data_IF_561162697358
#
_entry.id   IF_561162697358
#
_cell.length_a   1.000
_cell.length_b   1.000
_cell.length_c   1.000
_cell.angle_alpha   90.00
_cell.angle_beta   90.00
_cell.angle_gamma   90.00
#
_symmetry.space_group_name_H-M   'P 1'
#
loop_
_entity.id
_entity.type
_entity.pdbx_description
1 polymer ?
#
# COMPACT_ATOMS: atom_id res chain seq x y z
N UNK A 1 -17.57 -2.31 25.36
CA UNK A 1 -17.43 -3.49 23.82
C UNK A 1 -16.41 -3.00 22.79
N UNK A 2 -15.22 -3.73 23.07
CA UNK A 2 -14.30 -3.25 22.20
C UNK A 2 -14.70 -3.83 20.65
N UNK A 3 -14.99 -3.52 19.60
CA UNK A 3 -15.01 -3.33 17.82
C UNK A 3 -14.13 -3.98 17.66
N UNK A 4 -13.67 -4.74 16.44
CA UNK A 4 -12.70 -4.95 15.78
C UNK A 4 -11.66 -3.99 15.55
N UNK A 5 -10.72 -3.83 15.44
CA UNK A 5 -9.85 -2.72 14.88
C UNK A 5 -10.23 -2.79 13.01
N UNK A 6 -10.05 -1.48 12.87
CA UNK A 6 -10.51 -1.17 11.52
C UNK A 6 -9.30 -0.95 11.09
N UNK A 7 -8.51 -1.89 9.97
CA UNK A 7 -7.20 -1.40 9.51
C UNK A 7 -7.35 -1.03 7.92
N UNK A 8 -6.26 -0.59 7.62
CA UNK A 8 -6.10 0.24 5.89
C UNK A 8 -4.76 -1.08 5.22
N UNK A 9 -5.51 -1.13 4.58
CA UNK A 9 -3.78 -1.96 3.80
C UNK A 9 -3.78 -1.29 2.76
N UNK A 10 -2.62 -1.09 2.40
CA UNK A 10 -2.55 -0.49 0.77
C UNK A 10 -2.45 -1.64 0.02
N UNK A 11 -2.85 -1.41 -1.17
CA UNK A 11 -2.45 -2.54 -2.56
C UNK A 11 -0.61 -2.71 -3.20
N UNK A 12 -0.15 -1.66 -3.38
CA UNK A 12 1.14 -1.58 -4.55
C UNK A 12 1.85 -1.45 -3.54
N UNK A 13 2.79 -2.63 -3.76
CA UNK A 13 4.29 -2.67 -3.02
C UNK A 13 3.69 -3.47 -1.51
N UNK A 14 2.81 -3.33 -1.45
CA UNK A 14 1.96 -4.20 0.29
C UNK A 14 1.83 -5.32 -0.04
N UNK A 15 0.31 -5.50 -0.92
CA UNK A 15 -0.21 -6.77 -1.20
C UNK A 15 0.44 -7.85 -2.59
N UNK A 16 0.48 -6.68 -3.73
CA UNK A 16 1.36 -7.03 -4.67
C UNK A 16 2.84 -6.56 -4.68
N UNK A 17 3.22 -6.65 -5.48
CA UNK A 17 4.65 -6.33 -6.15
C UNK A 17 4.95 -5.79 -7.25
N UNK A 18 4.39 -4.26 -7.59
CA UNK A 18 4.01 -3.20 -8.42
C UNK A 18 5.35 -3.21 -8.69
N UNK A 19 6.31 -2.66 -7.99
CA UNK A 19 7.49 -1.77 -8.53
C UNK A 19 8.49 -3.14 -8.88
N UNK A 20 8.86 -3.86 -7.86
CA UNK A 20 9.38 -5.32 -8.17
C UNK A 20 9.37 -5.69 -9.96
N UNK A 21 7.90 -5.95 -10.20
CA UNK A 21 7.83 -6.37 -11.66
C UNK A 21 7.49 -5.39 -12.64
N UNK A 22 7.75 -4.37 -12.08
CA UNK A 22 7.84 -2.94 -13.36
C UNK A 22 9.32 -2.88 -13.07
N UNK A 23 10.16 -3.07 -12.38
CA UNK A 23 11.84 -2.67 -12.50
C UNK A 23 11.94 -3.97 -13.58
N UNK A 24 11.64 -4.93 -13.02
CA UNK A 24 12.41 -6.26 -14.15
C UNK A 24 11.87 -6.07 -15.34
N UNK A 25 10.76 -5.37 -15.95
CA UNK A 25 10.42 -5.38 -17.34
C UNK A 25 11.22 -3.74 -17.77
N UNK A 26 11.43 -3.03 -17.15
CA UNK A 26 12.39 -1.65 -17.32
C UNK A 26 13.84 -2.31 -17.86
N UNK A 27 14.46 -3.18 -16.69
CA UNK A 27 15.66 -3.60 -16.63
C UNK A 27 15.79 -4.34 -17.77
N UNK A 28 15.31 -5.41 -18.13
CA UNK A 28 14.54 -6.69 -19.52
C UNK A 28 14.90 -5.32 -20.94
N UNK A 29 14.32 -4.17 -20.67
CA UNK A 29 14.11 -3.63 -22.18
C UNK A 29 15.27 -2.46 -22.45
N UNK A 30 15.69 -1.89 -20.96
CA UNK A 30 16.74 -0.56 -21.49
C UNK A 30 18.21 -1.49 -20.56
N UNK A 31 18.42 -2.48 -20.01
CA UNK A 31 19.92 -2.98 -19.85
C UNK A 31 20.04 -2.78 -18.51
N UNK A 32 19.24 -2.16 -17.51
CA UNK A 32 19.77 -1.33 -16.45
C UNK A 32 19.69 -2.75 -15.44
N UNK A 33 19.96 -2.41 -14.06
CA UNK A 33 19.88 -2.97 -12.81
C UNK A 33 19.62 -2.49 -11.76
N UNK A 34 18.52 -1.45 -12.20
CA UNK A 34 17.90 -1.33 -11.05
C UNK A 34 16.79 -1.69 -10.03
N UNK A 35 17.45 -1.80 -8.58
CA UNK A 35 16.61 -2.36 -7.24
C UNK A 35 15.49 -1.55 -6.76
N UNK A 36 14.99 -2.08 -6.03
CA UNK A 36 13.76 -1.29 -5.34
C UNK A 36 14.73 -0.15 -4.58
N UNK A 37 15.84 -1.07 -4.19
CA UNK A 37 16.50 -0.01 -2.91
C UNK A 37 17.28 1.42 -3.54
N UNK A 38 17.42 1.65 -5.26
CA UNK A 38 17.88 2.50 -5.75
C UNK A 38 16.45 3.18 -6.24
N UNK A 39 15.54 3.12 -6.06
CA UNK A 39 14.36 4.15 -6.00
C UNK A 39 13.65 4.56 -4.81
N UNK A 40 14.10 6.27 -4.58
CA UNK A 40 13.90 7.12 -3.71
C UNK A 40 12.73 7.75 -3.57
N UNK A 41 11.59 7.36 -4.25
CA UNK A 41 10.67 8.53 -4.34
C UNK A 41 8.85 7.86 -4.98
N UNK A 42 7.81 7.19 -4.59
CA UNK A 42 6.97 7.13 -5.67
C UNK A 42 7.23 7.98 -7.03
N UNK A 43 7.59 8.90 -6.83
CA UNK A 43 7.51 9.95 -8.25
C UNK A 43 8.94 9.02 -8.74
N UNK A 44 8.55 8.35 -9.36
CA UNK A 44 10.14 7.69 -9.76
C UNK A 44 10.73 7.73 -11.21
N UNK A 45 10.18 9.27 -12.02
CA UNK A 45 10.67 9.86 -12.60
C UNK A 45 12.15 9.93 -12.45
N UNK A 46 12.52 10.62 -10.99
CA UNK A 46 13.84 11.03 -10.68
C UNK A 46 14.46 10.17 -10.79
N UNK A 47 14.10 8.72 -10.09
CA UNK A 47 15.09 7.56 -9.94
C UNK A 47 15.35 7.07 -11.12
N UNK A 48 14.51 7.02 -12.34
CA UNK A 48 15.20 7.02 -13.62
C UNK A 48 15.33 7.62 -14.39
N UNK A 49 15.43 9.15 -14.26
CA UNK A 49 16.31 10.11 -15.54
C UNK A 49 15.33 10.42 -16.26
N UNK A 50 14.43 10.09 -15.72
CA UNK A 50 13.40 9.88 -17.18
C UNK A 50 12.11 11.75 -16.85
N UNK A 51 11.31 11.97 -17.71
CA UNK A 51 10.48 12.75 -17.39
C UNK A 51 9.31 12.91 -17.08
N UNK A 52 8.33 13.04 -15.88
CA UNK A 52 6.95 12.85 -15.24
C UNK A 52 6.38 12.20 -16.23
N UNK A 53 5.93 12.82 -17.56
CA UNK A 53 5.11 12.71 -18.05
C UNK A 53 5.38 10.86 -18.84
N UNK A 54 6.44 10.89 -18.99
CA UNK A 54 7.35 9.40 -19.46
C UNK A 54 7.23 8.41 -18.20
N UNK A 55 6.98 8.92 -17.17
CA UNK A 55 7.10 7.75 -15.86
C UNK A 55 5.26 7.56 -15.97
N UNK A 56 4.56 8.76 -15.68
CA UNK A 56 3.02 8.04 -16.04
C UNK A 56 3.11 7.47 -16.83
N UNK A 57 3.25 7.97 -18.10
CA UNK A 57 3.32 6.77 -19.56
C UNK A 57 3.54 5.21 -19.01
N UNK A 58 4.57 4.84 -18.80
CA UNK A 58 5.30 3.84 -17.75
C UNK A 58 4.88 3.09 -16.80
N UNK A 59 3.82 4.00 -15.95
CA UNK A 59 2.77 3.26 -14.85
C UNK A 59 1.47 2.81 -15.81
N UNK A 60 0.76 3.93 -16.52
CA UNK A 60 -0.55 3.69 -17.56
C UNK A 60 -0.14 1.92 -18.40
N UNK A 61 0.99 2.15 -18.93
CA UNK A 61 1.93 1.21 -19.72
C UNK A 61 2.08 0.00 -18.65
N UNK A 62 2.21 -0.14 -17.85
CA UNK A 62 2.25 -1.08 -16.82
C UNK A 62 0.86 -1.33 -16.66
N UNK A 63 -0.37 -0.72 -15.92
CA UNK A 63 -1.33 -1.43 -16.04
C UNK A 63 -2.02 -1.46 -16.50
N UNK A 64 -2.26 -1.32 -17.84
CA UNK A 64 -2.61 -2.38 -18.83
C UNK A 64 -1.81 -3.53 -19.60
N UNK A 65 -0.53 -3.85 -18.85
CA UNK A 65 -0.21 -4.81 -19.47
C UNK A 65 -0.38 -6.34 -19.04
N UNK A 66 -0.43 -7.45 -19.22
CA UNK A 66 -0.61 -8.47 -19.02
C UNK A 66 -0.05 -9.13 -17.62
N UNK A 67 1.22 -8.24 -17.91
CA UNK A 67 2.08 -8.72 -16.72
C UNK A 67 1.09 -8.46 -15.12
N UNK A 68 0.67 -6.72 -15.27
CA UNK A 68 -0.22 -6.49 -14.27
C UNK A 68 -1.09 -7.11 -13.95
N UNK A 69 -2.38 -7.92 -15.24
CA UNK A 69 -3.33 -8.00 -15.04
C UNK A 69 -3.29 -9.79 -14.40
N UNK A 70 -1.98 -9.96 -14.42
CA UNK A 70 -1.85 -11.43 -13.96
C UNK A 70 -0.88 -11.51 -12.24
N UNK A 71 -0.46 -10.55 -11.95
CA UNK A 71 0.29 -9.98 -11.35
C UNK A 71 -0.19 -10.97 -9.79
N UNK A 72 0.37 -11.56 -9.26
CA UNK A 72 0.14 -12.23 -7.63
C UNK A 72 -0.17 -11.75 -6.73
N UNK A 73 -0.24 -11.67 -5.46
CA UNK A 73 0.49 -11.20 -3.89
C UNK A 73 1.19 -11.69 -3.71
N UNK A 74 1.70 -10.71 -3.12
CA UNK A 74 3.05 -11.48 -2.09
C UNK A 74 2.89 -12.96 -1.18
N UNK A 75 3.24 -13.84 -1.54
CA UNK A 75 2.87 -15.16 -1.03
C UNK A 75 2.60 -15.00 0.43
N UNK A 76 2.81 -14.36 1.43
CA UNK A 76 2.82 -13.80 2.42
C UNK A 76 1.07 -13.54 2.75
N UNK A 77 0.94 -12.49 2.29
CA UNK A 77 0.15 -11.75 2.43
C UNK A 77 -1.48 -11.78 2.57
N UNK A 78 -2.30 -13.12 1.33
CA UNK A 78 -2.99 -13.64 1.91
C UNK A 78 -3.30 -14.22 3.40
N UNK A 79 -2.66 -14.90 3.75
CA UNK A 79 -2.32 -15.67 5.05
C UNK A 79 -2.30 -14.50 6.12
N UNK A 80 -1.35 -13.64 6.29
CA UNK A 80 -1.56 -11.96 7.25
C UNK A 80 -2.67 -11.59 7.29
N UNK A 81 -3.52 -11.20 6.30
CA UNK A 81 -4.76 -11.02 6.45
C UNK A 81 -5.94 -11.75 6.43
N UNK A 82 -5.83 -12.84 6.64
CA UNK A 82 -6.53 -13.74 6.82
C UNK A 82 -6.40 -14.51 8.44
N UNK A 83 -5.31 -13.95 8.88
CA UNK A 83 -5.12 -14.42 10.13
C UNK A 83 -5.21 -12.82 11.14
N UNK A 84 -6.27 -12.33 10.85
CA UNK A 84 -5.87 -10.41 11.35
C UNK A 84 -8.12 -10.90 11.59
N UNK A 85 -8.85 -11.80 11.30
CA UNK A 85 -10.14 -11.67 11.31
C UNK A 85 -10.91 -11.87 12.20
N UNK A 86 -10.31 -11.82 13.52
CA UNK A 86 -11.05 -12.33 14.80
C UNK A 86 -10.38 -11.32 15.92
N UNK A 87 -9.74 -10.12 15.45
CA UNK A 87 -8.81 -8.86 15.82
C UNK A 87 -9.66 -7.80 15.32
N UNK A 88 -9.65 -7.89 13.77
CA UNK A 88 -9.46 -6.47 12.73
C UNK A 88 -11.02 -6.91 11.72
N UNK A 89 -10.91 -5.67 11.34
CA UNK A 89 -11.95 -5.47 9.87
C UNK A 89 -10.47 -5.01 8.74
N UNK A 90 -10.68 -5.68 8.15
CA UNK A 90 -9.75 -5.09 6.71
C UNK A 90 -10.58 -4.45 5.91
N UNK A 91 -9.71 -3.00 5.66
CA UNK A 91 -9.94 -2.50 4.44
C UNK A 91 -9.10 -2.47 3.16
N UNK A 92 -8.83 -2.49 2.16
CA UNK A 92 -8.02 -1.95 1.38
C UNK A 92 -8.25 -0.61 1.02
N UNK A 93 -6.87 0.66 1.25
CA UNK A 93 -7.14 1.41 0.68
C UNK A 93 -5.57 1.55 -0.02
N UNK A 94 -6.67 2.46 -1.45
CA UNK A 94 -5.44 2.08 -2.48
C UNK A 94 -5.65 3.85 -3.03
N UNK A 95 -4.02 4.23 -3.72
CA UNK A 95 -4.42 5.19 -4.60
C UNK A 95 -4.34 4.95 -5.63
N UNK A 96 -5.08 4.06 -6.39
CA UNK A 96 -4.85 3.62 -7.79
C UNK A 96 -6.25 4.66 -9.03
N UNK A 97 -6.01 5.13 -9.29
CA UNK A 97 -6.71 6.15 -10.49
C UNK A 97 -8.18 5.29 -10.56
N UNK A 98 -9.19 5.91 -11.35
CA UNK A 98 -10.30 5.50 -11.75
C UNK A 98 -10.77 4.69 -12.46
N UNK A 99 -9.91 4.82 -13.79
CA UNK A 99 -9.42 4.00 -14.71
C UNK A 99 -9.51 2.23 -14.42
N UNK A 100 -8.72 1.88 -13.18
CA UNK A 100 -8.12 0.77 -12.69
C UNK A 100 -9.35 0.26 -11.75
N UNK A 101 -9.93 1.22 -11.10
CA UNK A 101 -10.82 0.18 -10.22
C UNK A 101 -12.35 -0.64 -10.31
N UNK A 102 -12.11 -0.99 -10.98
CA UNK A 102 -12.81 -2.54 -11.46
C UNK A 102 -12.09 -3.86 -11.74
N UNK A 103 -10.84 -3.11 -12.14
CA UNK A 103 -9.37 -4.29 -12.30
C UNK A 103 -8.95 -4.64 -10.78
N UNK A 104 -9.03 -3.44 -9.91
CA UNK A 104 -8.05 -3.68 -8.63
C UNK A 104 -9.17 -4.35 -7.67
N UNK A 105 -10.68 -4.27 -7.96
CA UNK A 105 -11.81 -4.77 -6.74
C UNK A 105 -11.68 -6.52 -7.42
N UNK A 106 -11.68 -6.47 -9.18
CA UNK A 106 -11.57 -7.84 -9.28
C UNK A 106 -10.69 -8.59 -8.79
N UNK A 107 -9.43 -8.25 -8.96
CA UNK A 107 -8.16 -8.88 -8.29
C UNK A 107 -8.21 -9.29 -7.13
N UNK A 108 -8.76 -8.00 -5.90
CA UNK A 108 -8.73 -8.46 -5.01
C UNK A 108 -9.84 -9.79 -3.95
N UNK A 109 -10.95 -9.23 -5.18
CA UNK A 109 -11.34 -10.78 -4.90
C UNK A 109 -11.25 -11.64 -5.51
N UNK A 110 -10.64 -12.05 -6.47
CA UNK A 110 -9.90 -13.03 -6.86
C UNK A 110 -8.56 -13.62 -5.63
N UNK A 111 -8.01 -12.80 -5.26
CA UNK A 111 -7.00 -12.98 -4.47
C UNK A 111 -7.13 -12.91 -2.75
N UNK A 112 -7.91 -12.16 -2.42
CA UNK A 112 -8.47 -11.97 -1.19
C UNK A 112 -9.96 -12.17 -0.86
N UNK A 113 -10.57 -13.05 -1.29
CA UNK A 113 -11.96 -13.36 -1.25
C UNK A 113 -13.10 -13.69 -0.38
N UNK A 114 -13.59 -12.39 0.43
CA UNK A 114 -14.12 -12.47 1.50
C UNK A 114 -13.13 -11.44 2.48
N UNK A 115 -11.80 -11.49 2.89
CA UNK A 115 -10.79 -11.09 3.98
C UNK A 115 -10.77 -9.49 3.77
N UNK A 116 -11.55 -9.13 2.66
CA UNK A 116 -11.84 -7.47 2.95
C UNK A 116 -13.13 -7.28 3.18
N UNK A 117 -13.21 -6.04 4.01
CA UNK A 117 -14.76 -5.51 4.00
C UNK A 117 -14.79 -4.57 2.81
N UNK A 118 -14.09 -3.61 2.12
CA UNK A 118 -14.18 -2.87 0.96
C UNK A 118 -12.92 -2.42 0.27
N UNK A 119 -12.51 -2.17 -0.43
CA UNK A 119 -11.87 -1.42 -1.60
C UNK A 119 -12.43 -0.09 -1.62
N UNK A 120 -11.19 0.80 -0.85
CA UNK A 120 -11.58 2.60 -1.02
C UNK A 120 -10.59 2.65 -1.61
N UNK A 121 -11.33 4.08 -2.58
CA UNK A 121 -10.26 4.61 -3.74
C UNK A 121 -10.29 5.94 -3.19
N UNK A 122 -8.39 6.44 -3.26
CA UNK A 122 -8.22 7.68 -2.87
C UNK A 122 -7.71 8.68 -4.55
N UNK A 123 -7.75 8.10 -5.14
CA UNK A 123 -7.58 8.54 -7.02
C UNK A 123 -6.95 9.53 -7.02
N UNK A 124 -5.29 9.40 -5.78
CA UNK A 124 -4.21 10.54 -6.27
C UNK A 124 -3.45 11.45 -7.89
N UNK A 125 -3.62 10.39 -8.40
CA UNK A 125 -2.71 10.33 -9.48
C UNK A 125 -3.52 10.82 -10.78
N UNK A 126 -4.96 10.74 -10.71
CA UNK A 126 -5.70 11.36 -11.86
C UNK A 126 -6.69 12.64 -11.62
N UNK A 127 -5.69 13.68 -11.71
CA UNK A 127 -6.56 15.38 -11.25
C UNK A 127 -8.11 15.35 -12.27
N UNK A 128 -8.71 14.47 -13.09
CA UNK A 128 -9.90 14.26 -14.25
C UNK A 128 -11.03 13.84 -13.10
N UNK A 129 -10.77 13.23 -11.86
CA UNK A 129 -11.42 13.05 -11.16
C UNK A 129 -11.21 13.18 -9.68
N UNK A 130 -12.44 13.52 -8.66
CA UNK A 130 -12.25 13.77 -7.28
C UNK A 130 -11.62 13.02 -6.58
N UNK A 131 -10.22 13.37 -6.21
CA UNK A 131 -9.43 12.68 -4.78
C UNK A 131 -9.58 12.93 -3.27
N UNK A 132 -9.14 12.07 -2.38
CA UNK A 132 -9.35 12.28 -0.95
C UNK A 132 -7.80 12.26 -0.55
N UNK A 133 -6.90 12.17 0.34
CA UNK A 133 -6.31 11.78 0.92
C UNK A 133 -6.47 10.15 1.79
N UNK A 134 -5.41 9.70 2.13
CA UNK A 134 -5.34 8.23 3.00
C UNK A 134 -6.07 8.73 4.03
N UNK A 135 -5.33 9.95 4.80
CA UNK A 135 -6.04 10.40 6.08
C UNK A 135 -7.23 10.63 6.26
N UNK A 136 -8.06 11.08 5.16
CA UNK A 136 -9.69 11.59 5.01
C UNK A 136 -10.37 10.36 4.42
N UNK A 137 -9.62 9.52 3.60
CA UNK A 137 -10.44 7.98 3.75
C UNK A 137 -10.35 7.32 5.06
N UNK A 138 -9.51 7.19 5.37
CA UNK A 138 -9.32 6.57 6.45
C UNK A 138 -10.37 6.92 7.89
N UNK A 139 -10.58 8.30 8.01
CA UNK A 139 -11.12 9.09 9.50
C UNK A 139 -12.64 8.80 8.79
N UNK A 140 -12.66 8.52 7.50
CA UNK A 140 -14.43 8.57 6.87
C UNK A 140 -14.77 6.92 7.34
N UNK A 141 -13.78 6.05 6.98
CA UNK A 141 -14.37 5.01 7.81
C UNK A 141 -14.16 3.87 9.05
N UNK A 142 -13.86 5.34 10.06
CA UNK A 142 -12.92 4.93 11.16
C UNK A 142 -11.50 3.95 11.26
N UNK A 143 -10.96 3.71 10.24
CA UNK A 143 -9.78 3.21 10.07
C UNK A 143 -8.55 3.80 11.58
N UNK A 144 -8.41 2.73 11.96
CA UNK A 144 -7.65 3.35 13.52
C UNK A 144 -5.79 3.21 13.04
N UNK A 145 -5.68 2.15 12.17
CA UNK A 145 -4.62 2.10 11.93
C UNK A 145 -4.22 1.38 9.89
N UNK A 146 -3.38 1.69 9.34
CA UNK A 146 -2.96 2.03 8.02
C UNK A 146 -1.39 1.13 7.99
N UNK A 147 -1.29 0.42 6.95
CA UNK A 147 -0.67 -0.83 6.64
C UNK A 147 0.18 0.61 5.00
N UNK A 148 1.09 0.85 4.85
CA UNK A 148 1.34 1.90 3.83
C UNK A 148 2.62 1.42 3.50
N UNK A 149 3.51 1.28 2.00
CA UNK A 149 4.58 1.18 1.80
C UNK A 149 5.55 2.97 1.37
N UNK A 150 4.47 3.76 1.60
CA UNK A 150 4.72 5.21 1.26
C UNK A 150 4.76 5.78 2.74
N UNK A 151 6.32 6.75 2.98
CA UNK A 151 6.56 7.23 3.81
C UNK A 151 5.77 8.38 4.22
N UNK A 152 5.48 9.28 2.84
CA UNK A 152 4.39 10.74 3.46
C UNK A 152 3.08 10.41 3.59
N UNK A 153 2.03 9.27 3.07
CA UNK A 153 1.12 8.67 3.46
C UNK A 153 0.74 8.15 4.58
N UNK A 154 2.02 7.24 4.82
CA UNK A 154 2.05 6.51 6.86
C UNK A 154 2.56 8.09 7.80
N UNK A 155 3.16 9.09 7.26
CA UNK A 155 3.32 10.16 7.99
C UNK A 155 1.96 11.10 8.66
N UNK A 156 1.03 11.00 6.66
CA UNK A 156 -0.11 11.96 6.68
C UNK A 156 -0.73 11.32 7.24
N UNK A 157 -1.25 10.33 7.71
CA UNK A 157 -2.16 9.12 8.40
C UNK A 157 -1.84 9.52 10.09
N UNK A 158 -0.57 9.28 10.47
CA UNK A 158 -0.27 9.77 11.37
C UNK A 158 -0.45 10.95 12.48
N UNK A 159 -0.22 12.00 11.48
CA UNK A 159 -0.47 13.20 11.92
C UNK A 159 -1.90 13.66 11.99
N UNK A 160 -2.79 12.60 11.70
CA UNK A 160 -4.32 13.01 11.83
C UNK A 160 -4.68 12.37 13.30
N UNK A 161 -3.48 11.53 14.05
CA UNK A 161 -3.92 10.76 14.86
C UNK A 161 -4.36 8.97 14.32
N UNK A 162 -4.00 8.70 13.31
CA UNK A 162 -4.00 7.00 12.59
C UNK A 162 -3.07 6.04 12.84
N UNK A 163 -2.80 5.31 13.57
CA UNK A 163 -1.38 4.32 13.99
C UNK A 163 -0.94 4.02 12.70
N UNK A 164 0.21 4.18 12.41
CA UNK A 164 0.84 3.90 10.63
C UNK A 164 2.13 2.44 10.88
N UNK A 165 1.72 1.99 10.25
CA UNK A 165 2.75 0.84 9.71
C UNK A 165 3.50 0.91 8.60
N UNK A 166 4.28 1.53 8.00
CA UNK A 166 5.40 2.13 7.41
C UNK A 166 6.00 0.45 6.55
N UNK A 167 5.58 -0.01 5.65
CA UNK A 167 6.03 -1.40 5.11
C UNK A 167 7.18 -0.96 4.17
N UNK A 168 8.45 -1.99 4.72
CA UNK A 168 9.72 -2.01 4.40
C UNK A 168 10.38 -3.25 3.69
N UNK A 169 9.54 -3.46 2.72
CA UNK A 169 9.89 -5.01 2.74
C UNK A 169 11.25 -5.58 2.50
N UNK A 170 11.66 -6.27 3.70
CA UNK A 170 13.13 -6.92 3.72
C UNK A 170 14.00 -5.69 4.04
N UNK A 171 13.74 -4.63 4.25
CA UNK A 171 14.36 -3.47 4.18
C UNK A 171 14.48 -2.59 3.13
N UNK A 172 14.20 -3.18 2.14
CA UNK A 172 14.43 -3.07 0.39
C UNK A 172 14.27 -2.25 0.00
N UNK A 173 13.24 -1.37 0.29
CA UNK A 173 12.42 0.05 0.02
C UNK A 173 13.14 1.08 0.30
N UNK A 174 13.97 1.36 -0.93
CA UNK A 174 14.60 2.83 -0.80
C UNK A 174 13.56 4.43 -0.68
N UNK A 175 12.40 4.15 -1.16
CA UNK A 175 11.75 5.42 -1.17
C UNK A 175 10.91 5.57 0.51
N UNK A 176 10.72 3.94 1.43
CA UNK A 176 10.34 3.93 2.74
C UNK A 176 11.16 4.78 3.62
N UNK A 177 12.84 5.01 3.62
CA UNK A 177 13.78 5.72 3.99
C UNK A 177 13.23 7.23 3.99
N UNK A 178 13.41 7.25 5.64
CA UNK A 178 13.26 8.82 5.97
C UNK A 178 13.18 9.12 7.27
N UNK A 179 12.89 10.32 7.71
CA UNK A 179 12.01 10.56 9.08
C UNK A 179 10.55 10.18 8.98
N UNK A 180 9.98 9.45 10.31
CA UNK A 180 8.78 9.28 10.28
C UNK A 180 8.11 9.47 11.41
N UNK A 181 6.95 9.93 11.46
CA UNK A 181 5.97 10.34 12.68
C UNK A 181 6.42 9.80 13.56
N UNK A 182 5.92 10.15 14.85
CA UNK A 182 6.43 9.41 16.19
C UNK A 182 4.88 7.79 16.37
N UNK A 183 4.17 7.95 15.74
CA UNK A 183 2.87 7.22 15.50
C UNK A 183 3.14 6.09 14.35
N UNK A 184 4.48 6.31 13.87
CA UNK A 184 4.57 5.15 12.24
C UNK A 184 5.66 4.25 12.87
N UNK A 185 5.22 3.35 13.01
CA UNK A 185 6.37 2.19 13.07
C UNK A 185 6.75 1.47 11.88
N UNK A 186 8.06 1.46 11.44
CA UNK A 186 8.83 0.99 10.24
C UNK A 186 8.80 -0.84 10.19
N UNK A 187 7.97 -1.78 9.51
CA UNK A 187 7.75 -2.62 9.20
C UNK A 187 8.33 -3.58 8.11
N UNK A 188 9.41 -4.69 8.34
CA UNK A 188 9.94 -5.03 7.06
C UNK A 188 9.25 -6.61 6.71
N UNK A 189 8.20 -6.84 7.64
CA UNK A 189 7.52 -8.13 7.16
C UNK A 189 6.14 -7.79 7.55
N UNK A 190 5.12 -8.41 6.27
CA UNK A 190 3.39 -8.41 6.47
C UNK A 190 3.55 -9.28 7.80
N UNK A 191 4.13 -10.00 8.21
CA UNK A 191 3.68 -10.99 9.70
C UNK A 191 3.49 -10.11 10.56
N UNK A 192 4.76 -8.74 11.25
CA UNK A 192 4.39 -8.10 12.07
C UNK A 192 2.99 -7.68 11.96
N UNK A 193 2.21 -6.98 11.00
CA UNK A 193 1.02 -6.45 11.74
C UNK A 193 -0.10 -6.89 12.57
N UNK A 194 -0.30 -8.26 12.49
CA UNK A 194 -1.02 -9.16 13.37
C UNK A 194 -0.25 -8.81 14.86
N UNK A 195 0.93 -8.39 15.28
CA UNK A 195 1.63 -8.11 16.14
C UNK A 195 0.79 -6.61 16.72
N UNK A 196 1.16 -5.92 15.73
CA UNK A 196 0.83 -4.28 16.14
C UNK A 196 -0.66 -4.17 16.33
N UNK A 197 -1.28 -4.67 15.42
CA UNK A 197 -3.45 -5.07 15.45
C UNK A 197 -3.37 -5.08 17.28
N UNK A 198 -2.85 -6.57 17.72
CA UNK A 198 -3.08 -7.42 18.92
C UNK A 198 -2.48 -5.77 20.37
N UNK A 199 -1.63 -5.24 19.85
CA UNK A 199 -0.82 -4.30 20.41
C UNK A 199 -2.00 -3.16 21.01
N UNK A 200 -2.18 -2.90 19.52
CA UNK A 200 -3.30 -1.18 19.72
C UNK A 200 -4.69 -1.98 20.76
N UNK A 201 -5.25 -3.63 20.15
CA UNK A 201 -6.14 -3.74 20.95
C UNK A 201 -5.53 -3.62 22.46
N UNK A 202 -4.93 -3.98 23.02
CA UNK A 202 -4.54 -4.56 24.48
C UNK A 202 -4.23 -2.81 25.06
N UNK A 203 -4.17 -1.78 24.14
CA UNK A 203 -3.74 -0.59 24.79
C UNK A 203 -5.04 0.17 25.07
N UNK A 204 -5.69 0.09 23.39
CA UNK A 204 -6.76 0.38 23.61
C UNK A 204 -8.12 -0.03 25.02
N UNK A 205 -8.28 -1.16 25.54
CA UNK A 205 -8.67 -1.76 26.45
C UNK A 205 -8.26 -1.20 27.79
N UNK A 206 -6.57 -0.60 27.94
CA UNK A 206 -6.20 0.13 29.49
C UNK A 206 -6.61 1.45 29.61
N UNK A 207 -7.37 2.55 28.46
CA UNK A 207 -7.57 4.00 28.20
C UNK A 207 -9.43 3.76 28.99
#
# INVERSE_FOLDING_TARGET
>A
MTGLLRIGIDNDNVLEPTFEVMLEQWNKKHGTNITTNNVHSHDFHTSFGISEEAALKLMDDFFRSWRFRFLRPFDEARFVIESLKDKAEPYEVTARPKPYHRMTKSWTKNHFDKLFKEVLFCNYYDKSYPSATKSEVCKQHGIQMIVDDNIEYANECAEQGIRALLYDRNGQYGWAKGEIHPLVTRISSLYSIKHYAEEFLEESNRK
#
